data_IF_625479163460
#
_entry.id   IF_625479163460
#
_cell.length_a   1.000
_cell.length_b   1.000
_cell.length_c   1.000
_cell.angle_alpha   90.00
_cell.angle_beta   90.00
_cell.angle_gamma   90.00
#
_symmetry.space_group_name_H-M   'P 1'
#
loop_
_entity.id
_entity.type
_entity.pdbx_description
1 polymer ?
#
# COMPACT_ATOMS: atom_id res chain seq x y z
N UNK A 1 4.85 14.33 -5.58
CA UNK A 1 4.46 13.78 -4.57
C UNK A 1 4.89 12.15 -5.28
N UNK A 2 5.72 11.26 -4.54
CA UNK A 2 6.10 9.82 -5.12
C UNK A 2 4.54 8.95 -4.56
N UNK A 3 4.83 7.78 -5.07
CA UNK A 3 3.33 6.76 -5.04
C UNK A 3 3.33 6.12 -3.66
N UNK A 4 4.13 6.32 -3.20
CA UNK A 4 4.70 5.73 -1.79
C UNK A 4 3.51 6.10 -0.62
N UNK A 5 3.53 7.56 -0.57
CA UNK A 5 2.51 8.05 0.11
C UNK A 5 0.87 7.30 0.03
N UNK A 6 0.58 6.97 -1.35
CA UNK A 6 -1.00 6.38 -1.65
C UNK A 6 -0.38 5.07 -1.17
N UNK A 7 0.28 3.97 -1.38
CA UNK A 7 0.47 3.06 -0.95
C UNK A 7 0.29 2.96 0.51
N UNK A 8 0.90 3.46 1.24
CA UNK A 8 0.99 3.57 2.89
C UNK A 8 -0.75 3.87 3.31
N UNK A 9 -1.47 4.83 2.34
CA UNK A 9 -2.91 5.21 3.05
C UNK A 9 -3.87 4.06 2.47
N UNK A 10 -3.37 3.50 1.65
CA UNK A 10 -4.41 1.65 1.21
C UNK A 10 -4.15 1.11 2.27
N UNK A 11 -3.06 0.89 2.78
CA UNK A 11 -2.27 -0.10 3.98
C UNK A 11 -2.91 0.04 5.80
N UNK A 12 -3.31 1.50 5.73
CA UNK A 12 -4.13 1.70 6.80
C UNK A 12 -5.76 1.80 6.84
N UNK A 13 -6.54 1.16 5.08
CA UNK A 13 -7.36 1.12 5.23
C UNK A 13 -7.93 -0.17 5.91
N UNK A 14 -9.04 -0.58 6.81
CA UNK A 14 -9.55 -1.85 6.83
C UNK A 14 -10.57 -2.08 5.60
N UNK A 15 -10.17 -3.82 5.23
CA UNK A 15 -11.23 -4.01 4.43
C UNK A 15 -10.09 -4.04 2.64
N UNK A 16 -9.64 -3.51 2.92
CA UNK A 16 -8.66 -3.36 1.44
C UNK A 16 -7.25 -4.33 1.38
N UNK A 17 -7.35 -5.40 1.49
CA UNK A 17 -6.16 -6.33 1.57
C UNK A 17 -5.55 -6.25 -0.18
N UNK A 18 -4.51 -7.00 -0.53
CA UNK A 18 -3.85 -7.27 -1.19
C UNK A 18 -4.59 -7.74 -2.56
N UNK A 19 -6.04 -8.30 -2.49
CA UNK A 19 -6.72 -8.93 -3.49
C UNK A 19 -7.78 -7.52 -4.22
N UNK A 20 -8.28 -7.11 -3.28
CA UNK A 20 -8.98 -5.82 -3.96
C UNK A 20 -8.11 -4.35 -4.24
N UNK A 21 -7.17 -4.39 -3.40
CA UNK A 21 -5.77 -3.77 -4.36
C UNK A 21 -5.29 -3.95 -5.33
N UNK A 22 -5.18 -5.33 -5.83
CA UNK A 22 -4.93 -5.46 -7.30
C UNK A 22 -5.90 -4.94 -8.08
N UNK A 23 -7.37 -5.42 -8.27
CA UNK A 23 -8.42 -5.12 -8.62
C UNK A 23 -8.93 -3.59 -8.96
N UNK A 24 -8.31 -2.58 -7.74
CA UNK A 24 -8.31 -1.22 -7.57
C UNK A 24 -7.08 -0.80 -8.72
N UNK A 25 -5.81 -2.06 -9.21
CA UNK A 25 -4.52 -0.86 -9.63
C UNK A 25 -5.04 -1.77 -11.33
N UNK A 26 -5.97 -2.64 -10.92
CA UNK A 26 -5.91 -3.38 -12.88
C UNK A 26 -7.04 -2.65 -13.81
N UNK A 27 -7.78 -2.27 -12.47
CA UNK A 27 -8.92 -1.36 -13.14
C UNK A 27 -8.79 0.21 -13.72
N UNK A 28 -8.01 0.90 -12.51
CA UNK A 28 -7.54 2.09 -12.51
C UNK A 28 -6.59 3.05 -13.26
N UNK A 29 -5.32 1.65 -13.24
CA UNK A 29 -3.97 1.83 -13.67
C UNK A 29 -2.71 2.37 -12.77
N UNK A 30 -3.22 3.11 -11.68
CA UNK A 30 -2.36 3.87 -11.16
C UNK A 30 -2.87 3.60 -9.69
N UNK A 31 -1.55 3.58 -8.68
CA UNK A 31 -2.35 3.73 -7.33
C UNK A 31 -2.96 4.88 -6.89
N UNK A 32 -2.52 5.90 -7.27
CA UNK A 32 -2.99 7.39 -7.06
C UNK A 32 -4.74 7.47 -7.70
N UNK A 33 -4.72 7.17 -9.07
CA UNK A 33 -6.04 6.99 -9.56
C UNK A 33 -7.18 6.02 -8.28
N UNK A 34 -6.48 5.22 -8.01
CA UNK A 34 -7.33 4.29 -7.25
C UNK A 34 -7.93 5.07 -5.96
N UNK A 35 -6.56 5.51 -4.93
CA UNK A 35 -6.37 6.85 -3.99
C UNK A 35 -8.00 7.45 -4.14
N UNK A 36 -7.79 7.98 -5.22
CA UNK A 36 -9.13 9.29 -5.61
C UNK A 36 -10.23 8.79 -6.31
N UNK A 37 -10.32 7.13 -6.40
CA UNK A 37 -11.56 6.79 -6.89
C UNK A 37 -13.34 7.55 -5.95
N UNK A 38 -14.32 7.45 -6.58
CA UNK A 38 -15.19 7.91 -6.08
C UNK A 38 -15.90 6.67 -5.18
N UNK A 39 -16.75 7.30 -4.18
CA UNK A 39 -17.23 5.65 -3.62
C UNK A 39 -18.22 4.87 -4.67
N UNK A 40 -18.47 5.64 -5.34
CA UNK A 40 -19.35 4.99 -6.56
C UNK A 40 -18.40 3.96 -7.24
N UNK A 41 -17.03 4.87 -7.99
CA UNK A 41 -16.32 3.83 -8.53
C UNK A 41 -15.62 2.61 -7.50
N UNK A 42 -15.45 2.91 -6.52
CA UNK A 42 -15.01 1.73 -5.62
C UNK A 42 -15.68 0.85 -5.35
N UNK A 43 -17.19 0.41 -5.35
CA UNK A 43 -18.69 -0.11 -5.35
C UNK A 43 -18.27 -1.02 -6.43
N UNK A 44 -18.00 -0.39 -7.32
CA UNK A 44 -18.05 -1.12 -9.09
C UNK A 44 -17.37 -1.94 -8.91
N UNK A 45 -15.86 -1.85 -8.22
CA UNK A 45 -15.02 -2.80 -8.25
C UNK A 45 -14.80 -4.13 -6.80
N UNK A 46 -16.09 -3.81 -6.21
CA UNK A 46 -16.27 -5.05 -5.52
C UNK A 46 -15.96 -4.46 -4.33
N UNK A 47 -15.42 -3.20 -4.00
CA UNK A 47 -15.19 -2.87 -2.46
C UNK A 47 -16.38 -2.72 -1.86
N UNK A 48 -16.67 -3.56 -0.47
CA UNK A 48 -17.65 -3.44 0.23
C UNK A 48 -18.17 -1.60 0.80
N UNK A 49 -19.29 -1.34 1.42
CA UNK A 49 -19.52 -0.07 1.56
C UNK A 49 -19.02 0.21 2.99
N UNK A 50 -18.45 -1.12 3.83
CA UNK A 50 -17.52 -0.75 5.26
C UNK A 50 -16.12 -0.14 5.09
N UNK A 51 -15.44 -0.47 3.48
CA UNK A 51 -14.03 -0.85 3.27
C UNK A 51 -14.00 0.51 2.90
N UNK A 52 -15.27 1.10 1.87
CA UNK A 52 -15.66 2.79 1.18
C UNK A 52 -15.49 3.47 2.33
N UNK A 53 -16.26 3.58 3.18
CA UNK A 53 -15.95 4.05 4.73
C UNK A 53 -15.14 4.36 4.58
N UNK A 54 -14.19 2.74 5.74
CA UNK A 54 -12.99 3.67 5.99
C UNK A 54 -11.90 3.77 4.98
N UNK A 55 -12.04 3.55 3.72
CA UNK A 55 -10.72 4.86 3.02
C UNK A 55 -11.42 5.78 2.64
N UNK A 56 -12.73 6.37 2.79
CA UNK A 56 -12.62 8.00 2.93
C UNK A 56 -12.77 8.62 4.20
N UNK A 57 -12.12 8.01 5.24
CA UNK A 57 -11.87 8.16 6.48
C UNK A 57 -10.42 8.66 6.65
N UNK A 58 -9.93 6.96 6.39
CA UNK A 58 -8.27 7.69 6.32
C UNK A 58 -8.14 8.73 5.11
N UNK A 59 -8.96 8.95 3.76
CA UNK A 59 -8.33 9.69 3.00
C UNK A 59 -8.45 11.34 3.55
N UNK A 60 -9.25 11.39 4.81
CA UNK A 60 -10.09 12.76 5.13
C UNK A 60 -9.22 12.38 6.62
N UNK A 61 -8.20 12.01 7.73
CA UNK A 61 -7.71 12.19 8.46
C UNK A 61 -5.82 12.00 8.61
N UNK A 62 -5.77 11.44 7.49
CA UNK A 62 -3.58 11.05 6.92
C UNK A 62 -3.71 12.21 6.24
N UNK A 63 -2.35 12.73 6.80
CA UNK A 63 -1.55 13.27 6.00
C UNK A 63 -0.27 12.14 5.26
N UNK A 64 -0.48 11.95 3.88
CA UNK A 64 0.55 10.51 3.31
C UNK A 64 1.75 11.67 3.41
N UNK A 65 2.44 12.78 3.05
CA UNK A 65 2.74 13.34 3.32
C UNK A 65 4.04 13.00 4.84
N UNK A 66 3.11 13.76 5.89
CA UNK A 66 3.44 13.44 7.61
C UNK A 66 3.84 12.32 7.54
N UNK A 67 3.18 11.07 7.47
CA UNK A 67 3.57 9.72 7.39
C UNK A 67 4.97 9.15 6.82
N UNK A 68 5.13 9.65 5.36
CA UNK A 68 6.27 9.91 4.93
C UNK A 68 7.27 9.82 5.78
N UNK A 69 7.37 11.22 6.10
CA UNK A 69 7.97 11.87 6.82
C UNK A 69 8.67 11.27 8.57
N UNK A 70 7.69 11.17 8.83
CA UNK A 70 7.75 10.02 9.71
C UNK A 70 8.51 8.84 9.68
N UNK A 71 8.37 7.89 8.80
CA UNK A 71 8.92 6.63 8.35
C UNK A 71 10.50 6.91 8.02
N UNK A 72 10.75 8.01 7.21
CA UNK A 72 11.83 8.68 6.88
C UNK A 72 12.82 8.65 8.33
N UNK A 73 12.00 9.71 9.02
CA UNK A 73 12.70 10.20 10.25
C UNK A 73 13.09 8.46 11.18
N UNK A 74 12.24 7.75 11.28
CA UNK A 74 12.35 6.11 11.74
C UNK A 74 13.47 5.42 10.66
N UNK A 75 14.05 5.78 9.80
CA UNK A 75 14.98 5.16 9.58
C UNK A 75 14.14 3.83 8.81
N UNK A 76 12.64 3.68 8.35
CA UNK A 76 12.21 2.94 8.01
C UNK A 76 11.77 2.67 6.07
N UNK A 77 12.54 1.75 5.84
CA UNK A 77 12.39 1.88 4.15
C UNK A 77 11.20 1.10 3.76
N UNK A 78 10.13 1.80 2.98
CA UNK A 78 9.26 1.21 2.39
C UNK A 78 8.77 0.76 1.51
N UNK A 79 8.82 -0.55 1.18
CA UNK A 79 8.84 -1.52 0.09
C UNK A 79 7.35 -1.76 -0.65
N UNK A 80 6.95 -1.43 -1.68
CA UNK A 80 5.25 -1.49 -2.18
C UNK A 80 5.86 -2.79 -3.25
N UNK A 81 4.75 -3.34 -4.16
CA UNK A 81 4.73 -4.15 -5.24
C UNK A 81 5.82 -3.62 -6.50
N UNK A 82 6.01 -2.52 -6.65
CA UNK A 82 6.75 -1.12 -7.26
C UNK A 82 8.07 -1.33 -7.49
N UNK A 83 7.93 -1.42 -5.94
CA UNK A 83 10.22 -0.78 -5.99
C UNK A 83 10.25 -2.63 -6.42
N UNK A 84 11.73 -1.98 -6.77
CA UNK A 84 12.64 -2.79 -7.30
C UNK A 84 13.26 -3.67 -6.30
N UNK A 85 13.16 -3.26 -4.51
CA UNK A 85 13.82 -3.95 -4.14
C UNK A 85 12.73 -4.67 -3.10
N UNK A 86 11.58 -4.97 -3.85
CA UNK A 86 10.49 -5.99 -2.74
C UNK A 86 11.15 -7.19 -3.62
N UNK A 87 11.16 -7.98 -2.39
CA UNK A 87 12.11 -9.53 -2.22
C UNK A 87 10.68 -10.10 -3.43
N UNK A 88 11.60 -10.66 -4.59
CA UNK A 88 10.33 -11.75 -5.68
C UNK A 88 9.79 -12.87 -5.01
N UNK A 89 10.51 -13.85 -4.32
CA UNK A 89 10.05 -14.76 -3.91
C UNK A 89 8.71 -14.66 -3.08
N UNK A 90 8.44 -13.14 -2.10
CA UNK A 90 7.26 -12.61 -1.60
C UNK A 90 6.18 -12.53 -2.97
N UNK A 91 6.41 -11.41 -3.68
CA UNK A 91 5.88 -11.08 -4.91
C UNK A 91 5.16 -12.29 -5.73
N UNK A 92 5.60 -13.30 -5.97
CA UNK A 92 4.77 -14.82 -5.78
C UNK A 92 3.93 -15.55 -5.27
N UNK A 93 3.87 -14.81 -4.28
CA UNK A 93 2.95 -16.19 -3.53
C UNK A 93 1.47 -15.02 -4.01
N UNK A 94 -0.19 -16.12 -3.79
CA UNK A 94 -1.33 -15.49 -4.08
C UNK A 94 -1.49 -14.53 -3.94
N UNK A 95 -1.02 -13.77 -2.36
CA UNK A 95 -1.71 -12.10 -1.72
C UNK A 95 -0.72 -11.88 -1.24
N UNK A 96 0.76 -11.38 -1.62
CA UNK A 96 1.66 -10.80 -1.31
C UNK A 96 1.30 -9.45 -0.60
N UNK A 97 2.30 -8.96 0.46
CA UNK A 97 1.43 -7.87 1.27
C UNK A 97 1.91 -6.55 0.25
N UNK A 98 1.18 -5.96 0.24
CA UNK A 98 1.27 -4.50 -0.88
C UNK A 98 2.49 -3.53 -0.12
N UNK A 99 2.16 -3.51 0.73
CA UNK A 99 3.41 -2.44 1.76
C UNK A 99 4.67 -3.42 2.87
N UNK A 100 5.68 -2.93 2.46
CA UNK A 100 6.58 -3.73 3.48
C UNK A 100 7.32 -2.26 4.14
N UNK A 101 7.29 -2.67 5.33
CA UNK A 101 7.84 -1.45 6.10
C UNK A 101 9.29 -2.24 6.67
N UNK A 102 10.70 -2.13 6.51
CA UNK A 102 11.53 -2.36 6.38
C UNK A 102 12.78 -1.59 7.65
N UNK A 103 12.68 -1.79 8.79
CA UNK A 103 13.76 -1.29 9.46
C UNK A 103 15.56 -1.21 9.15
N UNK A 104 16.14 -0.29 8.51
CA UNK A 104 17.48 -0.89 7.83
C UNK A 104 17.65 -1.25 6.46
N UNK A 105 18.82 -1.56 6.00
CA UNK A 105 18.96 -1.91 4.95
C UNK A 105 19.01 -3.38 4.37
N UNK A 106 17.87 -3.59 2.88
CA UNK A 106 17.81 -5.36 3.21
C UNK A 106 18.67 -5.49 1.81
N UNK A 107 19.60 -6.39 2.72
CA UNK A 107 20.60 -7.04 1.32
C UNK A 107 20.10 -8.12 1.01
N UNK A 108 20.70 -8.64 -0.56
CA UNK A 108 19.83 -9.81 -1.42
C UNK A 108 19.65 -11.20 -0.72
N UNK A 109 20.29 -11.34 0.43
CA UNK A 109 20.84 -12.61 1.11
C UNK A 109 19.90 -12.52 2.14
N UNK A 110 19.28 -11.39 2.63
CA UNK A 110 18.05 -11.26 3.55
C UNK A 110 16.93 -11.02 2.91
N UNK A 111 16.67 -11.34 2.03
CA UNK A 111 15.55 -11.09 1.34
C UNK A 111 14.19 -12.20 2.01
N UNK A 112 14.34 -13.22 2.60
CA UNK A 112 13.83 -13.90 3.50
C UNK A 112 13.62 -13.24 4.79
N UNK A 113 14.31 -12.96 5.19
CA UNK A 113 14.45 -11.90 6.78
C UNK A 113 14.55 -10.49 6.97
N UNK A 114 12.56 -10.22 6.37
CA UNK A 114 12.44 -9.24 6.55
C UNK A 114 11.88 -8.96 7.91
N UNK A 115 12.46 -7.79 8.58
CA UNK A 115 11.42 -7.38 9.83
C UNK A 115 10.79 -6.51 9.43
N UNK A 116 9.18 -6.81 9.16
CA UNK A 116 8.17 -5.91 9.23
C UNK A 116 7.90 -5.50 10.42
N UNK A 117 7.80 -4.14 10.18
CA UNK A 117 7.32 -2.77 11.84
C UNK A 117 6.30 -2.84 11.61
#
# INVERSE_FOLDING_TARGET
>A
MSNLGYWIGFNEVRGIGPLRLRALLDTYGSIERAWHASPEQLRSVGVDSRSVKNLLEVRSKISLDERLERLREMEVQVLTWESPGYPRLLLETHAPPPVLYVKGELKEQDAWAVAVV
#
